data_IF_665479660928
#
_entry.id   IF_665479660928
#
_cell.length_a   1.000
_cell.length_b   1.000
_cell.length_c   1.000
_cell.angle_alpha   90.00
_cell.angle_beta   90.00
_cell.angle_gamma   90.00
#
_symmetry.space_group_name_H-M   'P 1'
#
loop_
_entity.id
_entity.type
_entity.pdbx_description
1 polymer ?
#
# COMPACT_ATOMS: atom_id res chain seq x y z
N UNK A 1 11.78 -20.29 23.66
CA UNK A 1 11.42 -19.25 23.01
C UNK A 1 10.13 -19.15 23.02
N UNK A 2 9.05 -18.42 23.90
CA UNK A 2 7.47 -18.23 23.94
C UNK A 2 7.00 -18.72 22.34
N UNK A 3 5.80 -19.44 22.18
CA UNK A 3 5.67 -19.33 20.80
C UNK A 3 4.81 -18.18 20.10
N UNK A 4 4.52 -17.26 21.04
CA UNK A 4 3.68 -15.91 20.90
C UNK A 4 4.75 -14.73 20.29
N UNK A 5 6.54 -15.16 21.05
CA UNK A 5 7.23 -13.87 20.13
C UNK A 5 7.67 -14.64 18.88
N UNK A 6 7.36 -15.83 18.54
CA UNK A 6 7.92 -16.09 17.28
C UNK A 6 6.79 -16.14 15.82
N UNK A 7 5.22 -16.25 16.56
CA UNK A 7 4.65 -15.40 15.52
C UNK A 7 4.60 -13.87 15.11
N UNK A 8 4.83 -13.32 16.53
CA UNK A 8 4.93 -12.04 15.95
C UNK A 8 5.61 -11.75 15.00
N UNK A 9 7.32 -12.05 15.45
CA UNK A 9 8.27 -12.02 14.52
C UNK A 9 8.18 -12.75 12.78
N UNK A 10 7.71 -13.61 12.73
CA UNK A 10 6.61 -14.26 11.20
C UNK A 10 6.23 -13.44 10.41
N UNK A 11 5.22 -12.57 11.33
CA UNK A 11 4.08 -11.67 10.95
C UNK A 11 4.76 -10.78 10.82
N UNK A 12 5.62 -9.74 11.33
CA UNK A 12 6.29 -8.80 10.72
C UNK A 12 7.45 -9.08 9.63
N UNK A 13 8.24 -10.48 9.27
CA UNK A 13 8.72 -10.53 8.38
C UNK A 13 8.09 -10.80 6.95
N UNK A 14 6.70 -11.36 6.92
CA UNK A 14 5.99 -11.37 5.96
C UNK A 14 5.60 -9.94 5.99
N UNK A 15 5.54 -8.74 6.44
CA UNK A 15 4.93 -7.82 6.56
C UNK A 15 6.25 -6.76 5.18
N UNK A 16 7.38 -7.24 5.62
CA UNK A 16 8.68 -6.84 5.37
C UNK A 16 8.75 -7.70 3.82
N UNK A 17 8.76 -8.62 3.06
CA UNK A 17 8.64 -8.93 2.22
C UNK A 17 7.44 -8.87 1.29
N UNK A 18 6.13 -8.29 1.66
CA UNK A 18 5.30 -8.09 0.94
C UNK A 18 5.11 -6.39 0.72
N UNK A 19 6.00 -5.77 1.63
CA UNK A 19 6.20 -4.06 1.10
C UNK A 19 7.14 -3.82 0.19
N UNK A 20 8.51 -4.70 0.34
CA UNK A 20 9.34 -5.43 -0.78
C UNK A 20 8.77 -5.38 -2.49
N UNK A 21 8.07 -6.48 -2.17
CA UNK A 21 6.63 -6.80 -3.43
C UNK A 21 6.23 -5.95 -4.00
N UNK A 22 5.82 -5.17 -3.36
CA UNK A 22 4.92 -4.06 -3.69
C UNK A 22 5.63 -2.68 -4.18
N UNK A 23 6.69 -2.72 -3.64
CA UNK A 23 7.61 -1.76 -3.84
C UNK A 23 8.28 -2.04 -5.10
N UNK A 24 8.74 -3.17 -5.79
CA UNK A 24 8.92 -3.94 -6.75
C UNK A 24 7.82 -3.82 -7.93
N UNK A 25 6.18 -3.89 -7.72
CA UNK A 25 5.67 -3.43 -8.65
C UNK A 25 5.34 -2.81 -8.85
N UNK A 26 5.12 -1.53 -8.18
CA UNK A 26 4.97 0.17 -8.49
C UNK A 26 6.32 0.42 -9.23
N UNK A 27 7.65 0.21 -9.04
CA UNK A 27 8.13 0.60 -10.50
C UNK A 27 8.16 0.33 -11.28
N UNK A 28 7.73 -1.08 -11.40
CA UNK A 28 7.71 -1.81 -12.83
C UNK A 28 6.65 -0.86 -13.25
N UNK A 29 5.29 -0.87 -12.74
CA UNK A 29 4.03 -0.43 -13.74
C UNK A 29 4.95 1.38 -13.98
N UNK A 30 5.68 2.11 -13.20
CA UNK A 30 6.28 3.37 -13.93
C UNK A 30 7.04 3.08 -14.72
N UNK A 31 7.92 1.87 -15.27
CA UNK A 31 8.61 2.01 -16.61
C UNK A 31 7.64 1.58 -17.55
N UNK A 32 6.00 1.46 -17.17
CA UNK A 32 5.34 1.42 -18.54
C UNK A 32 4.66 2.73 -18.79
N UNK A 33 5.14 3.59 -18.06
CA UNK A 33 4.30 4.91 -18.00
C UNK A 33 2.73 5.35 -17.61
N UNK A 34 2.79 4.74 -16.68
CA UNK A 34 0.95 4.19 -15.76
C UNK A 34 1.79 4.53 -14.68
N UNK A 35 1.09 5.54 -13.66
CA UNK A 35 1.22 5.87 -12.60
C UNK A 35 0.27 5.21 -11.64
N UNK A 36 0.90 5.11 -10.04
CA UNK A 36 -0.35 4.26 -9.17
C UNK A 36 -0.67 5.54 -8.58
N UNK A 37 -2.06 5.26 -7.67
CA UNK A 37 -2.12 5.93 -6.88
C UNK A 37 -2.47 5.05 -5.70
N UNK A 38 -2.33 5.64 -4.86
CA UNK A 38 -2.48 4.99 -3.26
C UNK A 38 -2.64 5.17 -1.96
N UNK A 39 -3.98 4.59 -1.96
CA UNK A 39 -4.46 5.20 -0.76
C UNK A 39 -5.47 4.25 0.69
N UNK A 40 -5.17 4.64 1.95
CA UNK A 40 -6.03 4.15 2.78
C UNK A 40 -6.90 3.43 2.85
N UNK A 41 -7.61 2.23 3.29
CA UNK A 41 -9.01 1.96 3.27
C UNK A 41 -8.93 1.63 5.12
N UNK A 42 -10.12 2.36 5.64
CA UNK A 42 -10.21 2.10 7.22
C UNK A 42 -11.39 0.69 6.95
N UNK A 43 -11.09 -0.51 7.27
CA UNK A 43 -12.10 -1.67 7.54
C UNK A 43 -12.43 -1.92 9.11
N UNK A 44 -13.96 -2.15 9.66
CA UNK A 44 -14.52 -2.15 10.51
C UNK A 44 -14.17 -3.56 10.67
N UNK A 45 -13.23 -3.75 11.73
CA UNK A 45 -13.46 -5.49 12.55
C UNK A 45 -13.86 -5.50 13.89
N UNK A 46 -14.61 -6.62 14.12
CA UNK A 46 -14.65 -7.36 15.18
C UNK A 46 -13.55 -6.30 16.50
N UNK A 47 -12.02 -6.30 16.12
CA UNK A 47 -11.27 -5.67 17.06
C UNK A 47 -11.26 -4.40 16.60
N UNK A 48 -12.12 -3.78 15.96
CA UNK A 48 -11.61 -2.21 15.78
C UNK A 48 -11.27 -1.94 14.50
N UNK A 49 -11.21 -0.44 14.13
CA UNK A 49 -10.31 0.03 12.79
C UNK A 49 -8.92 -0.78 12.44
N UNK A 50 -9.25 -1.30 11.06
CA UNK A 50 -8.08 -1.71 10.45
C UNK A 50 -7.65 -0.92 9.36
N UNK A 51 -6.45 -0.66 9.24
CA UNK A 51 -5.83 0.32 8.23
C UNK A 51 -5.24 -1.08 6.75
N UNK A 52 -6.39 -0.53 5.56
CA UNK A 52 -5.66 -1.37 4.45
C UNK A 52 -5.18 -0.48 3.27
N UNK A 53 -3.87 -1.21 2.43
CA UNK A 53 -3.67 -0.14 1.34
C UNK A 53 -4.47 -0.54 -0.01
N UNK A 54 -5.13 0.42 -0.54
CA UNK A 54 -5.72 0.07 -1.68
C UNK A 54 -4.41 1.26 -2.52
N UNK A 55 -5.04 0.18 -4.44
CA UNK A 55 -4.02 0.25 -5.24
C UNK A 55 -4.68 0.27 -6.31
N UNK A 56 -4.49 1.37 -7.07
CA UNK A 56 -4.81 1.98 -8.30
C UNK A 56 -4.09 2.61 -9.49
N UNK A 57 -4.12 1.81 -10.69
CA UNK A 57 -3.30 2.40 -12.18
C UNK A 57 -4.49 3.01 -12.80
N UNK A 58 -3.70 4.06 -13.09
CA UNK A 58 -3.88 4.84 -14.22
C UNK A 58 -3.31 5.42 -15.22
N UNK A 59 -3.38 6.23 -16.08
CA UNK A 59 -2.89 6.27 -17.79
C UNK A 59 -3.07 7.60 -17.76
N UNK A 60 -1.53 7.96 -17.25
CA UNK A 60 -1.54 9.65 -17.26
C UNK A 60 -1.48 10.00 -19.23
N UNK A 61 -2.85 10.54 -20.01
CA UNK A 61 -3.19 10.58 -21.15
C UNK A 61 -3.52 12.20 -20.91
N UNK A 62 -2.32 13.15 -20.93
CA UNK A 62 -2.52 14.26 -20.96
C UNK A 62 -2.02 15.34 -19.43
N UNK A 63 -1.74 16.29 -19.28
CA UNK A 63 -0.70 16.73 -18.42
C UNK A 63 -1.32 16.10 -16.73
N UNK A 64 -0.49 15.88 -15.87
CA UNK A 64 -0.31 14.91 -14.85
C UNK A 64 -1.28 15.55 -13.90
N UNK A 65 -2.38 14.90 -13.41
CA UNK A 65 -3.29 15.54 -12.40
C UNK A 65 -2.81 16.14 -11.09
N UNK A 66 -2.77 17.67 -11.22
CA UNK A 66 -2.17 18.18 -10.29
C UNK A 66 -3.96 18.00 -9.08
N UNK A 67 -3.12 17.01 -8.18
CA UNK A 67 -4.05 16.69 -6.90
C UNK A 67 -4.11 17.92 -6.08
N UNK A 68 -4.96 18.53 -5.98
CA UNK A 68 -4.84 19.46 -5.30
C UNK A 68 -5.30 19.38 -3.77
N UNK A 69 -4.26 19.83 -3.05
CA UNK A 69 -4.54 19.46 -1.56
C UNK A 69 -5.60 20.33 -1.49
N UNK A 70 -6.94 19.21 -0.45
CA UNK A 70 -7.79 20.24 0.31
C UNK A 70 -7.50 20.74 1.91
N UNK A 71 -7.04 21.69 1.63
CA UNK A 71 -7.19 22.27 3.41
C UNK A 71 -8.31 22.44 4.05
N UNK A 72 -8.71 22.05 4.75
CA UNK A 72 -9.95 22.67 5.84
C UNK A 72 -9.68 24.06 6.80
#
# INVERSE_FOLDING_TARGET
MTPYLTRQKHAEERLGTALQQMNDAIRDVHKSGIDVDISTLTMHTPRGPMVQVDLKTYRAYGASPVLRLVEE
#
